data_IF_300409628256
#
_entry.id   IF_300409628256
#
_cell.length_a   1.000
_cell.length_b   1.000
_cell.length_c   1.000
_cell.angle_alpha   90.00
_cell.angle_beta   90.00
_cell.angle_gamma   90.00
#
_symmetry.space_group_name_H-M   'P 1'
#
loop_
_entity.id
_entity.type
_entity.pdbx_description
1 polymer ?
#
# COMPACT_ATOMS: atom_id res chain seq x y z
N UNK A 1 16.07 10.25 1.29
CA UNK A 1 15.60 10.54 0.20
C UNK A 1 14.93 9.81 -0.17
N UNK A 2 14.87 8.14 0.49
CA UNK A 2 14.06 7.54 -0.27
C UNK A 2 12.33 7.69 0.58
N UNK A 3 13.07 7.73 1.51
CA UNK A 3 11.27 7.84 2.09
C UNK A 3 10.63 8.77 1.79
N UNK A 4 10.77 9.36 1.11
CA UNK A 4 9.91 10.94 0.59
C UNK A 4 9.31 10.77 -0.74
N UNK A 5 9.60 9.93 -1.43
CA UNK A 5 9.47 9.61 -2.45
C UNK A 5 8.50 7.86 -2.62
N UNK A 6 9.06 7.26 -1.29
CA UNK A 6 7.61 6.33 -0.98
C UNK A 6 6.35 6.74 -0.78
N UNK A 7 6.51 7.54 0.02
CA UNK A 7 5.31 8.65 0.71
C UNK A 7 4.78 9.35 -0.26
N UNK A 8 5.37 9.79 -1.40
CA UNK A 8 4.21 10.24 -2.51
C UNK A 8 3.87 9.63 -3.65
N UNK A 9 4.73 8.34 -3.31
CA UNK A 9 4.24 7.04 -4.41
C UNK A 9 2.73 6.72 -3.90
N UNK A 10 2.65 6.27 -2.65
CA UNK A 10 1.74 5.83 -1.34
C UNK A 10 0.76 6.95 -1.54
N UNK A 11 0.66 8.17 -1.50
CA UNK A 11 -0.61 9.16 -1.47
C UNK A 11 -1.19 9.44 -3.08
N UNK A 12 -0.01 9.01 -3.99
CA UNK A 12 -0.54 9.32 -5.26
C UNK A 12 -1.09 8.02 -5.98
N UNK A 13 -1.22 6.71 -5.41
CA UNK A 13 -1.98 5.80 -5.25
C UNK A 13 -3.12 5.49 -4.97
N UNK A 14 -2.98 5.51 -3.07
CA UNK A 14 -3.94 5.66 -2.59
C UNK A 14 -5.16 7.07 -2.73
N UNK A 15 -4.58 7.84 -2.90
CA UNK A 15 -5.80 9.44 -3.79
C UNK A 15 -7.04 8.73 -4.67
N UNK A 16 -6.59 7.51 -5.12
CA UNK A 16 -7.79 7.00 -6.27
C UNK A 16 -9.31 7.05 -5.15
N UNK A 17 -9.77 7.77 -6.18
CA UNK A 17 -11.68 7.31 -5.29
C UNK A 17 -12.11 6.31 -5.49
N UNK A 18 -11.81 5.37 -6.19
CA UNK A 18 -12.13 3.70 -6.23
C UNK A 18 -11.80 3.05 -5.28
N UNK A 19 -10.12 3.24 -5.17
CA UNK A 19 -9.52 2.48 -3.81
C UNK A 19 -10.39 3.13 -2.60
N UNK A 20 -10.26 4.58 -2.49
CA UNK A 20 -11.07 5.08 -1.44
C UNK A 20 -12.27 4.83 -0.82
N UNK A 21 -13.17 4.91 -2.14
CA UNK A 21 -14.44 3.73 -1.70
C UNK A 21 -14.31 2.52 -1.39
N UNK A 22 -13.63 1.50 -1.95
CA UNK A 22 -13.34 0.24 -1.93
C UNK A 22 -12.77 -0.21 -0.80
N UNK A 23 -11.70 0.56 -0.07
CA UNK A 23 -11.45 0.21 1.34
C UNK A 23 -11.95 1.29 2.18
N UNK A 24 -12.79 2.36 2.34
CA UNK A 24 -13.76 3.23 3.22
C UNK A 24 -12.35 3.72 4.15
N UNK A 25 -11.73 4.55 3.31
CA UNK A 25 -10.88 5.92 3.45
C UNK A 25 -10.72 6.77 3.39
N UNK A 26 -10.54 7.76 4.12
CA UNK A 26 -10.10 8.93 3.49
C UNK A 26 -8.95 9.62 3.48
N UNK A 27 -8.64 10.73 2.29
CA UNK A 27 -7.03 10.94 2.42
C UNK A 27 -6.77 11.35 3.59
N UNK A 28 -7.34 11.87 4.60
CA UNK A 28 -7.08 12.00 6.29
C UNK A 28 -6.10 10.87 7.10
N UNK A 29 -6.66 9.84 6.09
CA UNK A 29 -5.89 8.42 6.96
C UNK A 29 -4.94 7.71 6.24
N UNK A 30 -4.55 8.46 5.04
CA UNK A 30 -3.39 8.41 4.65
C UNK A 30 -1.94 9.13 5.14
N UNK A 31 -0.91 8.04 5.26
CA UNK A 31 -0.42 8.86 6.54
C UNK A 31 1.54 7.91 5.69
N UNK A 32 2.79 7.73 6.34
CA UNK A 32 3.69 7.56 5.96
C UNK A 32 4.07 6.47 5.92
N UNK A 33 4.65 5.21 4.64
CA UNK A 33 5.05 4.66 4.48
C UNK A 33 5.38 3.61 5.73
N UNK A 34 5.62 4.35 6.50
CA UNK A 34 6.06 2.96 7.87
C UNK A 34 4.41 2.98 8.62
N UNK A 35 4.00 4.01 9.22
CA UNK A 35 2.36 3.92 9.04
C UNK A 35 1.54 3.36 8.23
N UNK A 36 1.69 3.03 7.02
CA UNK A 36 0.67 2.27 6.14
C UNK A 36 1.05 0.85 6.23
N UNK A 37 2.00 0.67 6.28
CA UNK A 37 2.44 -0.90 6.77
C UNK A 37 1.88 -1.21 7.62
N UNK A 38 1.61 -0.54 8.72
CA UNK A 38 0.72 -1.10 10.41
C UNK A 38 -0.56 -0.73 9.50
N UNK A 39 -1.06 -0.63 9.34
CA UNK A 39 -2.53 0.15 8.54
C UNK A 39 -3.57 -1.11 8.77
N UNK A 40 -4.53 -1.16 9.60
CA UNK A 40 -5.98 -2.46 9.77
C UNK A 40 -6.59 -2.13 8.33
N UNK A 41 -6.27 -0.99 7.84
CA UNK A 41 -7.23 -1.24 6.53
C UNK A 41 -6.39 -2.19 5.34
N UNK A 42 -6.50 -2.83 4.79
CA UNK A 42 -6.27 -3.96 4.09
C UNK A 42 -5.70 -3.10 2.77
N UNK A 43 -6.25 -2.41 1.98
CA UNK A 43 -5.93 -1.40 0.99
C UNK A 43 -4.63 -0.63 1.37
N UNK A 44 -4.98 0.11 2.25
CA UNK A 44 -3.70 0.68 2.50
C UNK A 44 -2.49 -0.21 2.60
N UNK A 45 -2.81 -1.12 3.54
CA UNK A 45 -1.97 -2.01 3.77
C UNK A 45 -0.78 -2.41 2.75
N UNK A 46 -1.93 -2.93 1.80
CA UNK A 46 -1.33 -3.60 0.42
C UNK A 46 -0.51 -2.87 -0.17
N UNK A 47 -0.76 -1.32 -0.26
CA UNK A 47 -0.35 -0.49 -1.44
C UNK A 47 1.01 -0.42 -0.57
N UNK A 48 1.25 0.07 0.89
CA UNK A 48 2.56 0.44 1.32
C UNK A 48 3.30 -0.83 1.01
N UNK A 49 2.87 -2.38 1.02
CA UNK A 49 3.73 -3.37 0.93
C UNK A 49 4.31 -3.63 -0.65
N UNK A 50 3.76 -3.09 -1.87
CA UNK A 50 3.79 -3.27 -2.92
C UNK A 50 5.22 -2.46 -3.25
N UNK A 51 5.13 -0.90 -2.32
CA UNK A 51 6.02 0.31 -3.06
C UNK A 51 6.77 -0.16 -2.14
N UNK A 52 6.92 -0.52 -0.34
CA UNK A 52 8.35 -1.27 -0.49
C UNK A 52 9.01 -2.45 -0.91
N UNK A 53 8.41 -3.40 -1.23
CA UNK A 53 9.37 -4.52 -2.12
C UNK A 53 9.47 -4.42 -3.55
N UNK A 54 8.96 -3.64 -4.19
CA UNK A 54 9.52 -3.01 -5.42
C UNK A 54 10.57 -2.55 -5.21
N UNK A 55 10.73 -0.86 -4.01
CA UNK A 55 11.93 -0.61 -3.72
C UNK A 55 12.86 -1.31 -2.90
N UNK A 56 12.77 -2.74 -2.42
CA UNK A 56 13.50 -3.67 -2.14
C UNK A 56 13.61 -4.68 -3.44
N UNK A 57 13.55 -4.51 -4.37
CA UNK A 57 13.98 -5.27 -5.58
C UNK A 57 13.03 -6.56 -5.99
N UNK A 58 11.55 -6.55 -5.74
CA UNK A 58 11.08 -8.09 -5.60
C UNK A 58 10.50 -8.29 -7.26
N UNK A 59 10.89 -9.20 -7.73
CA UNK A 59 10.14 -9.61 -9.17
C UNK A 59 8.49 -9.02 -8.86
N UNK A 60 8.03 -9.03 -10.04
CA UNK A 60 6.38 -9.10 -10.03
C UNK A 60 5.86 -10.55 -9.58
N UNK A 61 6.40 -11.43 -10.12
CA UNK A 61 6.07 -13.05 -9.49
C UNK A 61 5.76 -13.04 -7.99
N UNK A 62 7.38 -12.32 -7.26
CA UNK A 62 7.02 -12.47 -5.98
C UNK A 62 6.00 -11.08 -4.83
N UNK A 63 5.65 -10.39 -5.74
CA UNK A 63 4.70 -8.99 -5.65
C UNK A 63 3.31 -9.87 -5.48
N UNK A 64 3.16 -10.41 -6.80
CA UNK A 64 1.79 -11.26 -7.07
C UNK A 64 1.80 -12.27 -5.71
N UNK A 65 2.74 -13.16 -5.56
CA UNK A 65 2.39 -14.16 -4.72
C UNK A 65 2.04 -13.64 -3.07
N UNK A 66 3.07 -12.68 -2.85
CA UNK A 66 2.83 -11.94 -1.63
C UNK A 66 1.47 -11.24 -0.89
N UNK A 67 1.27 -10.33 -1.97
CA UNK A 67 0.44 -9.54 -1.96
C UNK A 67 -1.07 -10.41 -2.44
N UNK A 68 -1.21 -11.41 -2.98
CA UNK A 68 -2.48 -12.27 -3.12
C UNK A 68 -2.46 -12.87 -2.12
N UNK A 69 -1.58 -13.45 -1.13
CA UNK A 69 -2.17 -14.15 -0.27
C UNK A 69 -2.13 -13.42 1.37
N UNK A 70 -1.79 -11.80 1.11
CA UNK A 70 -2.20 -10.93 2.25
C UNK A 70 -3.57 -10.94 1.98
N UNK A 71 -4.05 -10.05 0.94
CA UNK A 71 -5.55 -10.56 0.72
C UNK A 71 -6.10 -11.26 0.56
N UNK A 72 -6.33 -12.35 0.55
CA UNK A 72 -6.56 -13.68 0.44
C UNK A 72 -7.18 -13.51 2.38
N UNK A 73 -6.31 -13.51 2.89
CA UNK A 73 -6.05 -13.66 4.51
C UNK A 73 -7.16 -12.29 5.40
N UNK A 74 -7.14 -11.11 4.48
CA UNK A 74 -7.64 -10.17 5.05
C UNK A 74 -9.11 -9.40 4.37
N UNK A 75 -9.38 -9.45 3.32
CA UNK A 75 -10.73 -9.57 2.39
C UNK A 75 -11.75 -10.39 2.89
#
# INVERSE_FOLDING_TARGET
>A
MARNNDNKMLQAVLLDEDLMKFGEYTPADISTIEQALDSDNYVINAVAQIIKRIGEGATEKELWKEINKYLMDNV
#
